data_IF_563805495265
#
_entry.id   IF_563805495265
#
_cell.length_a   1.000
_cell.length_b   1.000
_cell.length_c   1.000
_cell.angle_alpha   90.00
_cell.angle_beta   90.00
_cell.angle_gamma   90.00
#
_symmetry.space_group_name_H-M   'P 1'
#
loop_
_entity.id
_entity.type
_entity.pdbx_description
1 polymer ?
#
# COMPACT_ATOMS: atom_id res chain seq x y z
N UNK A 1 25.33 -7.88 9.73
CA UNK A 1 24.19 -7.19 8.88
C UNK A 1 23.69 -6.05 9.58
N UNK A 2 24.50 -5.14 8.99
CA UNK A 2 24.14 -3.25 9.38
C UNK A 2 22.94 -3.23 9.22
N UNK A 3 22.02 -2.67 10.53
CA UNK A 3 20.32 -2.20 10.04
C UNK A 3 20.00 -1.11 8.66
N UNK A 4 19.93 -1.54 7.33
CA UNK A 4 19.97 -0.76 6.64
C UNK A 4 18.45 -0.28 7.08
N UNK A 5 18.46 1.15 7.48
CA UNK A 5 17.28 2.20 7.53
C UNK A 5 16.96 2.44 6.63
N UNK A 6 15.85 1.58 5.96
CA UNK A 6 15.12 1.56 4.98
C UNK A 6 13.87 2.06 5.51
N UNK A 7 13.56 3.62 4.43
CA UNK A 7 12.41 4.49 4.40
C UNK A 7 11.34 3.65 4.12
N UNK A 8 10.59 3.88 5.05
CA UNK A 8 9.07 3.77 4.61
C UNK A 8 8.30 3.43 3.07
N UNK A 9 8.77 4.70 2.31
CA UNK A 9 8.31 4.57 0.92
C UNK A 9 9.54 2.92 0.03
N UNK A 10 10.80 3.18 0.42
CA UNK A 10 11.28 1.93 -0.05
C UNK A 10 11.09 1.06 0.41
N UNK A 11 10.67 0.36 1.43
CA UNK A 11 10.21 -0.27 2.08
C UNK A 11 8.46 -0.73 1.76
N UNK A 12 7.86 0.13 1.39
CA UNK A 12 6.18 -0.06 0.40
C UNK A 12 6.90 -0.94 -0.85
N UNK A 13 8.04 -0.32 -1.96
CA UNK A 13 8.09 -1.16 -3.14
C UNK A 13 8.88 -2.28 -2.89
N UNK A 14 9.72 -2.93 -1.94
CA UNK A 14 10.03 -3.77 -1.82
C UNK A 14 8.97 -4.82 -1.42
N UNK A 15 8.09 -4.48 -0.72
CA UNK A 15 6.57 -4.96 -0.30
C UNK A 15 6.33 -5.62 -1.38
N UNK A 16 5.69 -4.34 -2.05
CA UNK A 16 4.54 -4.74 -3.39
C UNK A 16 5.18 -5.55 -4.46
N UNK A 17 7.02 -5.27 -4.81
CA UNK A 17 7.50 -6.60 -5.10
C UNK A 17 7.73 -7.85 -5.04
N UNK A 18 7.93 -8.29 -3.79
CA UNK A 18 7.59 -9.27 -3.07
C UNK A 18 6.20 -10.24 -3.01
N UNK A 19 5.19 -9.02 -2.86
CA UNK A 19 3.60 -9.53 -3.00
C UNK A 19 3.45 -10.16 -4.37
N UNK A 20 3.76 -9.12 -5.42
CA UNK A 20 3.31 -9.48 -6.51
C UNK A 20 3.95 -10.75 -7.01
N UNK A 21 5.20 -11.07 -6.93
CA UNK A 21 5.99 -12.22 -6.80
C UNK A 21 5.34 -13.30 -6.34
N UNK A 22 5.13 -12.92 -4.83
CA UNK A 22 3.96 -14.73 -4.63
C UNK A 22 3.03 -14.78 -5.54
N UNK A 23 1.93 -13.54 -5.96
CA UNK A 23 0.93 -14.14 -6.27
C UNK A 23 1.30 -14.33 -7.88
N UNK A 24 2.02 -14.16 -8.50
CA UNK A 24 2.76 -14.66 -9.83
C UNK A 24 2.87 -16.46 -9.49
N UNK A 25 4.00 -16.66 -8.20
CA UNK A 25 4.28 -18.00 -8.23
C UNK A 25 3.44 -18.96 -7.79
N UNK A 26 1.95 -18.06 -7.40
CA UNK A 26 0.97 -18.92 -7.04
C UNK A 26 0.07 -19.05 -8.01
N UNK A 27 0.01 -18.62 -8.97
CA UNK A 27 -1.06 -19.06 -10.37
C UNK A 27 -1.44 -18.53 -10.54
N UNK A 28 -1.73 -16.74 -10.23
CA UNK A 28 -2.94 -15.97 -10.07
C UNK A 28 -2.81 -15.42 -11.40
N UNK A 29 -3.94 -15.08 -12.00
CA UNK A 29 -4.02 -14.44 -13.12
C UNK A 29 -3.43 -12.94 -13.38
N UNK A 30 -2.99 -12.13 -14.26
CA UNK A 30 -2.63 -11.02 -14.46
C UNK A 30 -3.21 -10.10 -13.99
N UNK A 31 -4.95 -10.11 -14.17
CA UNK A 31 -6.04 -9.05 -13.81
C UNK A 31 -6.05 -8.71 -12.20
N UNK A 32 -5.98 -10.34 -12.01
CA UNK A 32 -5.93 -10.86 -10.09
C UNK A 32 -5.37 -10.21 -9.36
N UNK A 33 -3.86 -10.45 -9.80
CA UNK A 33 -2.42 -10.02 -9.39
C UNK A 33 -2.68 -8.26 -9.47
N UNK A 34 -3.10 -8.06 -10.31
CA UNK A 34 -3.45 -6.07 -10.47
C UNK A 34 -4.48 -5.58 -9.76
N UNK A 35 -5.47 -6.13 -9.64
CA UNK A 35 -6.61 -6.04 -8.49
C UNK A 35 -5.73 -5.99 -6.95
N UNK A 36 -5.56 -7.24 -6.59
CA UNK A 36 -4.31 -7.49 -5.38
C UNK A 36 -3.42 -6.34 -4.86
N UNK A 37 -2.89 -6.19 -5.90
CA UNK A 37 -1.81 -5.26 -5.64
C UNK A 37 -2.36 -3.58 -5.50
N UNK A 38 -3.27 -3.02 -6.49
CA UNK A 38 -4.20 -2.22 -6.26
C UNK A 38 -4.22 -1.94 -4.38
N UNK A 39 -5.69 -3.36 -4.01
CA UNK A 39 -6.03 -3.47 -2.43
C UNK A 39 -3.96 -3.21 -1.85
N UNK A 40 -2.80 -3.72 -1.80
CA UNK A 40 -2.30 -3.52 -1.34
C UNK A 40 -1.65 -2.17 -0.95
N UNK A 41 -1.60 -1.56 -2.26
CA UNK A 41 -0.88 0.24 -2.08
C UNK A 41 -1.88 0.97 -1.57
N UNK A 42 -3.64 0.35 -1.55
CA UNK A 42 -4.53 1.29 -1.13
C UNK A 42 -4.43 0.99 0.82
N UNK A 43 -4.38 -0.34 0.81
CA UNK A 43 -4.21 -0.40 2.47
C UNK A 43 -2.96 0.13 3.55
N UNK A 44 -1.73 -0.36 2.46
CA UNK A 44 -0.49 0.40 2.97
C UNK A 44 -0.46 1.76 3.08
N UNK A 45 -0.69 2.39 2.00
CA UNK A 45 -1.50 4.28 2.09
C UNK A 45 -2.01 4.64 3.61
N UNK A 46 -3.84 3.68 3.69
CA UNK A 46 -4.09 3.83 4.92
C UNK A 46 -3.67 3.78 6.28
N UNK A 47 -2.98 2.94 6.69
CA UNK A 47 -2.08 1.74 7.65
C UNK A 47 -1.36 3.20 8.07
N UNK A 48 -0.65 3.47 7.13
CA UNK A 48 0.69 3.88 7.56
C UNK A 48 0.77 5.29 7.24
N UNK A 49 -0.53 6.22 6.54
CA UNK A 49 -0.33 7.96 6.31
C UNK A 49 -0.24 8.81 7.39
N UNK A 50 0.34 8.49 8.39
CA UNK A 50 0.56 9.05 9.32
C UNK A 50 2.49 9.15 9.29
N UNK A 51 2.73 8.40 8.74
CA UNK A 51 4.26 8.78 8.42
C UNK A 51 4.55 9.02 7.03
N UNK A 52 3.19 9.52 6.03
CA UNK A 52 3.71 9.46 4.90
C UNK A 52 3.47 10.96 4.57
N UNK A 53 3.92 12.00 3.25
CA UNK A 53 3.07 13.49 3.56
C UNK A 53 1.72 13.23 3.63
N UNK A 54 0.52 13.93 3.87
CA UNK A 54 -0.84 14.21 3.95
C UNK A 54 -1.56 14.86 2.67
N UNK A 55 -1.22 13.87 1.90
CA UNK A 55 -1.66 14.05 0.04
C UNK A 55 -3.18 14.74 0.53
N UNK A 56 -3.62 15.93 -0.47
CA UNK A 56 -4.86 16.42 -0.34
C UNK A 56 -5.23 16.42 -1.43
N UNK A 57 -5.60 15.07 -2.11
CA UNK A 57 -6.68 14.84 -2.93
C UNK A 57 -7.67 13.92 -3.15
N UNK A 58 -8.37 13.81 -4.38
CA UNK A 58 -9.47 12.60 -4.09
C UNK A 58 -9.16 11.12 -3.47
N UNK A 59 -9.71 10.41 -3.25
CA UNK A 59 -9.41 9.04 -2.66
C UNK A 59 -8.64 8.50 -4.02
N UNK A 60 -9.33 8.86 -5.38
CA UNK A 60 -8.37 7.68 -6.13
C UNK A 60 -6.97 8.19 -6.58
N UNK A 61 -6.98 9.73 -6.76
CA UNK A 61 -5.61 9.95 -7.04
C UNK A 61 -4.50 10.08 -5.57
N UNK A 62 -5.15 9.79 -4.40
CA UNK A 62 -4.44 9.39 -3.38
C UNK A 62 -3.23 8.32 -3.63
N UNK A 63 -4.09 7.30 -3.71
CA UNK A 63 -3.51 5.72 -4.35
C UNK A 63 -2.21 6.06 -5.50
N UNK A 64 -2.96 7.10 -6.64
CA UNK A 64 -2.14 7.26 -7.80
C UNK A 64 -0.79 7.76 -7.44
N UNK A 65 -0.74 8.90 -6.97
CA UNK A 65 0.22 9.93 -6.12
C UNK A 65 1.12 9.10 -5.21
N UNK A 66 0.99 8.67 -4.63
CA UNK A 66 1.16 7.32 -3.44
C UNK A 66 2.18 6.47 -4.41
N UNK A 67 1.69 5.74 -5.00
CA UNK A 67 2.39 4.61 -6.01
C UNK A 67 3.74 5.80 -6.59
N UNK A 68 3.28 6.58 -7.16
CA UNK A 68 4.34 7.05 -8.53
C UNK A 68 5.34 8.11 -7.33
N UNK A 69 4.95 8.65 -6.42
CA UNK A 69 5.96 9.71 -5.55
C UNK A 69 7.32 8.46 -5.19
N UNK A 70 6.26 7.45 -4.56
CA UNK A 70 7.37 6.43 -3.97
C UNK A 70 8.03 5.36 -5.51
N UNK A 71 7.61 5.31 -6.49
CA UNK A 71 8.14 4.83 -7.56
C UNK A 71 9.36 5.68 -7.74
N UNK A 72 8.44 7.00 -8.17
CA UNK A 72 9.84 8.07 -9.16
C UNK A 72 10.81 8.12 -8.08
N UNK A 73 10.14 9.07 -6.78
CA UNK A 73 11.37 9.41 -5.96
C UNK A 73 12.36 7.97 -5.50
N UNK A 74 12.02 6.71 -4.95
CA UNK A 74 12.19 6.11 -3.90
C UNK A 74 13.48 4.80 -5.32
N UNK A 75 12.46 4.40 -6.08
CA UNK A 75 13.08 3.26 -6.68
C UNK A 75 14.49 2.51 -7.11
N UNK A 76 15.48 4.36 -7.46
CA UNK A 76 16.91 4.33 -7.62
C UNK A 76 17.37 4.39 -6.36
N UNK A 77 17.24 4.10 -5.32
CA UNK A 77 17.54 4.38 -4.07
C UNK A 77 17.65 2.94 -3.72
N UNK A 78 17.35 1.98 -4.28
CA UNK A 78 17.07 0.41 -3.65
C UNK A 78 18.21 -0.39 -4.77
N UNK A 79 19.08 -1.23 -4.41
CA UNK A 79 20.12 -1.96 -4.83
C UNK A 79 19.14 -3.23 -5.71
N UNK A 80 19.83 -3.36 -6.78
CA UNK A 80 18.90 -4.60 -7.67
C UNK A 80 18.81 -5.77 -7.62
N UNK A 81 19.48 -6.22 -6.34
CA UNK A 81 19.29 -7.53 -5.57
C UNK A 81 18.31 -7.42 -4.26
N UNK A 82 17.79 -6.43 -4.30
CA UNK A 82 16.43 -6.08 -3.21
C UNK A 82 15.39 -6.10 -3.96
N UNK A 83 15.74 -5.69 -5.06
CA UNK A 83 14.11 -5.34 -5.75
C UNK A 83 14.20 -5.54 -7.66
N UNK A 84 13.16 -6.30 -7.91
CA UNK A 84 13.16 -6.67 -9.26
C UNK A 84 12.84 -4.74 -9.97
N UNK A 85 13.33 -4.45 -10.76
CA UNK A 85 13.05 -3.19 -10.87
C UNK A 85 12.03 -2.95 -12.30
N UNK A 86 12.52 -3.88 -13.36
CA UNK A 86 12.15 -4.29 -14.55
C UNK A 86 10.39 -4.94 -13.86
N UNK A 87 10.12 -5.73 -13.05
CA UNK A 87 8.97 -6.24 -12.88
C UNK A 87 8.22 -5.20 -12.40
N UNK A 88 9.17 -4.02 -11.25
CA UNK A 88 8.27 -3.20 -10.55
C UNK A 88 7.95 -1.89 -11.54
N UNK A 89 8.67 -1.89 -12.71
CA UNK A 89 8.16 -0.60 -13.61
C UNK A 89 7.13 -1.49 -14.37
N UNK A 90 6.51 -2.32 -14.89
CA UNK A 90 5.89 -3.29 -15.41
C UNK A 90 4.94 -3.14 -14.51
N UNK A 91 4.85 -3.25 -13.12
CA UNK A 91 3.13 -3.24 -12.57
C UNK A 91 2.87 -2.01 -12.17
N UNK A 92 3.79 -0.94 -11.42
CA UNK A 92 3.64 0.26 -12.10
C UNK A 92 2.48 0.81 -13.11
N UNK A 93 2.74 0.76 -14.45
CA UNK A 93 2.17 0.80 -15.49
C UNK A 93 1.23 0.14 -15.68
N UNK A 94 0.40 -0.92 -15.15
CA UNK A 94 -0.29 -2.03 -14.94
C UNK A 94 -1.05 -1.41 -14.32
N UNK A 95 -0.98 -0.93 -12.89
CA UNK A 95 -1.72 -0.24 -12.40
C UNK A 95 -2.03 1.42 -12.21
N UNK A 96 -0.97 2.00 -12.80
CA UNK A 96 -1.57 3.44 -13.39
C UNK A 96 -2.98 2.99 -14.59
N UNK A 97 -2.29 1.99 -15.08
CA UNK A 97 -3.84 1.87 -16.44
C UNK A 97 -5.22 1.21 -15.51
N UNK A 98 -5.18 0.36 -15.10
CA UNK A 98 -5.88 -0.16 -13.87
C UNK A 98 -6.40 0.76 -13.16
N UNK A 99 -6.01 1.64 -12.42
CA UNK A 99 -6.66 2.95 -11.49
C UNK A 99 -7.23 4.44 -12.55
N UNK A 100 -6.54 3.85 -14.08
CA UNK A 100 -7.21 5.44 -14.80
C UNK A 100 -8.66 4.52 -15.30
N UNK A 101 -8.57 3.60 -16.17
CA UNK A 101 -9.77 2.76 -16.38
C UNK A 101 -10.79 2.56 -15.61
N UNK A 102 -10.41 2.14 -14.61
CA UNK A 102 -11.75 1.75 -13.13
C UNK A 102 -12.13 2.74 -12.23
N UNK A 103 -11.53 4.58 -12.55
CA UNK A 103 -11.57 5.49 -12.04
C UNK A 103 -12.81 5.00 -10.62
N UNK A 104 -14.32 5.06 -10.63
CA UNK A 104 -15.52 4.81 -9.97
C UNK A 104 -14.92 3.67 -9.21
N UNK A 105 -14.65 2.53 -9.20
CA UNK A 105 -14.51 1.17 -8.64
C UNK A 105 -13.56 1.49 -7.97
N UNK A 106 -12.49 1.84 -7.99
CA UNK A 106 -11.12 1.83 -7.41
C UNK A 106 -11.49 2.89 -6.26
N UNK A 107 -12.32 4.25 -6.51
CA UNK A 107 -12.42 5.23 -5.46
C UNK A 107 -13.69 4.25 -4.11
N UNK A 108 -14.21 3.66 -4.61
CA UNK A 108 -15.34 2.53 -4.02
C UNK A 108 -14.61 1.70 -3.13
N UNK A 109 -13.68 0.86 -3.64
CA UNK A 109 -12.77 0.32 -2.98
C UNK A 109 -12.28 1.18 -1.90
N UNK A 110 -11.45 2.11 -1.90
CA UNK A 110 -10.83 2.51 -1.71
C UNK A 110 -11.51 3.38 0.05
N UNK A 111 -12.20 3.87 -0.61
CA UNK A 111 -13.68 4.49 0.46
C UNK A 111 -13.96 3.47 1.66
N UNK A 112 -14.47 2.25 1.18
CA UNK A 112 -14.80 0.95 1.78
C UNK A 112 -13.45 0.55 2.48
N UNK A 113 -12.21 0.38 2.22
CA UNK A 113 -10.93 -0.12 2.80
C UNK A 113 -10.78 1.20 4.71
N UNK A 114 -10.84 2.05 3.71
CA UNK A 114 -10.41 3.18 4.73
C UNK A 114 -11.46 2.88 6.02
N UNK A 115 -12.75 3.05 5.74
CA UNK A 115 -13.97 2.97 6.92
C UNK A 115 -14.00 1.76 7.28
N UNK A 116 -12.97 0.89 7.10
CA UNK A 116 -13.50 -0.61 7.86
C UNK A 116 -11.79 -0.51 8.61
N UNK A 117 -10.60 0.29 7.83
CA UNK A 117 -9.95 0.35 8.72
C UNK A 117 -9.98 1.23 10.01
N UNK A 118 -10.57 2.15 10.01
CA UNK A 118 -10.87 3.61 11.16
C UNK A 118 -11.80 2.83 11.70
N UNK A 119 -13.19 1.86 11.79
CA UNK A 119 -13.85 1.32 12.40
C UNK A 119 -13.08 0.10 13.71
N UNK A 120 -11.92 -0.85 12.74
CA UNK A 120 -11.17 -1.24 13.33
C UNK A 120 -9.96 -0.52 14.58
N UNK A 121 -9.70 0.39 14.08
CA UNK A 121 -8.76 0.95 15.13
C UNK A 121 -9.77 1.60 16.43
N UNK A 122 -10.56 2.18 16.51
CA UNK A 122 -11.68 2.63 17.19
C UNK A 122 -12.04 1.53 17.92
N UNK A 123 -12.50 0.22 17.72
CA UNK A 123 -12.41 -1.05 18.26
C UNK A 123 -11.50 -1.27 19.20
N UNK A 124 -10.22 -1.14 18.88
CA UNK A 124 -8.88 -1.80 19.23
C UNK A 124 -8.82 -0.57 20.28
N UNK A 125 -8.75 0.61 20.05
CA UNK A 125 -8.93 1.84 21.44
C UNK A 125 -9.66 1.62 22.54
N UNK A 126 -10.92 1.15 22.09
CA UNK A 126 -12.03 0.98 23.08
C UNK A 126 -11.90 -0.16 23.97
N UNK A 127 -11.31 -0.95 23.30
CA UNK A 127 -10.90 -2.75 23.86
C UNK A 127 -9.91 -1.71 24.79
N UNK A 128 -8.67 -1.43 24.32
CA UNK A 128 -7.41 -1.26 25.45
C UNK A 128 -8.40 -0.06 26.65
N UNK A 129 -9.06 0.92 26.55
CA UNK A 129 -9.64 1.68 27.51
C UNK A 129 -10.97 0.63 28.00
N UNK A 130 -10.96 -0.36 27.76
CA UNK A 130 -11.81 -1.18 28.96
C UNK A 130 -10.83 -1.89 29.57
N UNK A 131 -10.08 -2.40 29.06
CA UNK A 131 -8.69 -3.19 30.08
C UNK A 131 -7.94 -2.42 31.08
N UNK A 132 -7.59 -1.38 30.24
CA UNK A 132 -7.22 0.24 31.84
C UNK A 132 -8.00 -0.12 32.82
N UNK A 133 -9.53 0.66 32.51
CA UNK A 133 -10.08 0.69 33.28
C UNK A 133 -11.06 -0.71 34.43
N UNK A 134 -10.70 -2.08 33.43
CA UNK A 134 -11.01 -3.35 34.58
C UNK A 134 -9.64 -3.63 35.25
N UNK A 135 -8.35 -3.15 34.57
CA UNK A 135 -7.28 -4.08 35.49
C UNK A 135 -6.22 -3.07 36.15
N UNK A 136 -6.06 -1.63 35.98
CA UNK A 136 -5.71 -0.61 36.45
C UNK A 136 -4.38 -0.24 35.70
N UNK A 137 -4.08 -0.60 34.69
CA UNK A 137 -2.77 -0.69 33.65
C UNK A 137 -3.13 0.74 32.69
#
# INVERSE_FOLDING_TARGET
MDKTNINLMERYLLLLDRFVDKLAESGFSEQRIIEQSYLFCAGFYIKYQSGIEKMTFSNREVVLTFLLLSYYSHINKLDDDLINKERMKNICSSLINFIVSNGSRTEKVYANEKRKYEASTLKRELSKKDKRKRYGL
#
